data_IF_231831148926
#
_entry.id   IF_231831148926
#
_cell.length_a   1.000
_cell.length_b   1.000
_cell.length_c   1.000
_cell.angle_alpha   90.00
_cell.angle_beta   90.00
_cell.angle_gamma   90.00
#
_symmetry.space_group_name_H-M   'P 1'
#
loop_
_entity.id
_entity.type
_entity.pdbx_description
1 polymer ?
#
# COMPACT_ATOMS: atom_id res chain seq x y z
N UNK A 1 1.32 -18.15 -2.53
CA UNK A 1 1.99 -16.79 -2.50
C UNK A 1 1.23 -15.36 -2.40
N UNK A 2 0.04 -15.28 -2.90
CA UNK A 2 -0.91 -13.98 -2.66
C UNK A 2 -1.29 -13.84 -0.63
N UNK A 3 -1.57 -14.92 -0.29
CA UNK A 3 -1.86 -14.92 0.95
C UNK A 3 -0.47 -14.55 2.03
N UNK A 4 0.90 -15.07 1.66
CA UNK A 4 1.92 -14.54 2.21
C UNK A 4 2.02 -12.69 1.39
N UNK A 5 2.13 -12.42 0.60
CA UNK A 5 2.35 -11.11 0.14
C UNK A 5 1.18 -10.31 1.31
N UNK A 6 -0.06 -10.83 1.15
CA UNK A 6 -1.42 -10.36 2.52
C UNK A 6 -0.24 -9.59 3.30
N UNK A 7 -0.25 -10.78 4.26
CA UNK A 7 0.47 -10.79 5.65
C UNK A 7 2.08 -9.50 5.36
N UNK A 8 2.79 -9.82 4.41
CA UNK A 8 3.90 -9.20 4.30
C UNK A 8 2.92 -7.30 4.55
N UNK A 9 2.30 -7.02 3.56
CA UNK A 9 1.42 -5.66 3.18
C UNK A 9 1.00 -5.34 4.20
N UNK A 10 0.53 -6.54 5.42
CA UNK A 10 0.22 -6.18 6.88
C UNK A 10 1.11 -5.53 7.61
N UNK A 11 2.25 -6.22 7.67
CA UNK A 11 3.04 -6.06 8.20
C UNK A 11 3.98 -4.67 7.75
N UNK A 12 4.04 -4.58 7.00
CA UNK A 12 4.68 -3.54 6.19
C UNK A 12 3.71 -1.78 6.44
N UNK A 13 2.68 -2.30 6.45
CA UNK A 13 1.28 -0.98 6.57
C UNK A 13 1.51 -0.72 7.90
N UNK A 14 1.95 -1.68 9.12
CA UNK A 14 2.26 -1.45 10.46
C UNK A 14 3.50 -0.43 11.03
N UNK A 15 4.28 -1.10 9.65
CA UNK A 15 5.81 -0.19 10.02
C UNK A 15 5.73 1.03 9.50
N UNK A 16 4.51 1.19 8.36
CA UNK A 16 5.05 2.55 7.45
C UNK A 16 3.81 3.55 8.97
N UNK A 17 3.30 2.75 9.22
CA UNK A 17 2.30 3.71 10.19
C UNK A 17 3.14 3.90 11.56
N UNK A 18 3.74 3.25 12.61
CA UNK A 18 4.49 3.14 13.56
C UNK A 18 5.77 4.52 13.41
N UNK A 19 6.61 4.00 11.88
CA UNK A 19 7.29 5.27 11.64
C UNK A 19 6.98 6.64 11.67
N UNK A 20 5.74 6.84 10.88
CA UNK A 20 4.83 8.19 10.20
C UNK A 20 3.61 8.14 10.85
N UNK A 21 3.42 8.09 12.30
CA UNK A 21 2.34 8.68 12.89
C UNK A 21 2.42 9.58 13.29
N UNK A 22 3.86 9.62 13.82
CA UNK A 22 4.53 11.45 14.84
C UNK A 22 4.16 12.71 13.91
N UNK A 23 3.73 12.34 12.26
CA UNK A 23 3.33 13.79 11.00
C UNK A 23 2.05 13.46 10.71
N UNK A 24 1.04 12.33 11.31
CA UNK A 24 -0.06 11.30 11.06
C UNK A 24 -0.89 12.86 10.72
N UNK A 25 -1.09 12.79 9.18
CA UNK A 25 -2.08 13.75 8.99
C UNK A 25 -3.58 12.44 8.44
N UNK A 26 -4.92 13.04 8.40
CA UNK A 26 -5.93 12.23 8.54
C UNK A 26 -5.91 11.10 7.30
N UNK A 27 -5.09 11.81 6.21
CA UNK A 27 -5.23 11.03 4.54
C UNK A 27 -4.25 9.93 4.99
N UNK A 28 -3.23 10.17 5.74
CA UNK A 28 -2.04 9.03 5.66
C UNK A 28 -2.59 7.93 6.90
N UNK A 29 -3.53 7.98 7.86
CA UNK A 29 -4.32 7.07 8.64
C UNK A 29 -4.81 6.46 7.64
N UNK A 30 -6.13 7.03 7.04
CA UNK A 30 -7.10 6.32 6.36
C UNK A 30 -6.51 5.42 5.32
N UNK A 31 -5.54 6.06 4.71
CA UNK A 31 -5.22 5.56 3.76
C UNK A 31 -4.45 4.25 4.08
N UNK A 32 -3.58 3.81 4.96
CA UNK A 32 -2.93 3.24 5.99
C UNK A 32 -4.16 1.76 6.38
N UNK A 33 -5.20 2.25 7.40
CA UNK A 33 -6.00 1.90 7.31
C UNK A 33 -7.25 0.79 6.04
N UNK A 34 -7.15 1.64 4.96
CA UNK A 34 -7.86 1.18 4.01
C UNK A 34 -7.30 -0.11 3.05
N UNK A 35 -5.87 -0.16 3.43
CA UNK A 35 -5.29 -1.03 2.65
C UNK A 35 -5.16 -2.12 3.37
N UNK A 36 -4.88 -1.66 4.80
CA UNK A 36 -5.07 -3.31 5.83
C UNK A 36 -6.35 -3.50 5.56
N UNK A 37 -7.52 -3.00 5.65
CA UNK A 37 -8.95 -3.88 4.96
C UNK A 37 -8.50 -4.19 3.73
N UNK A 38 -8.00 -3.58 2.66
CA UNK A 38 -7.96 -4.82 1.42
C UNK A 38 -7.66 -5.76 1.68
N UNK A 39 -6.53 -5.62 2.19
CA UNK A 39 -5.54 -6.64 2.53
C UNK A 39 -5.90 -8.30 3.48
N UNK A 40 -6.67 -7.48 4.48
CA UNK A 40 -8.15 -8.59 5.03
C UNK A 40 -8.64 -9.33 4.09
N UNK A 41 -9.72 -7.88 3.81
CA UNK A 41 -10.67 -8.61 2.34
C UNK A 41 -10.33 -9.96 1.63
N UNK A 42 -9.01 -9.47 1.34
CA UNK A 42 -7.95 -10.09 -0.28
C UNK A 42 -7.82 -11.58 0.81
N UNK A 43 -7.27 -11.82 2.03
CA UNK A 43 -7.31 -12.89 3.30
C UNK A 43 -8.18 -13.87 3.23
N UNK A 44 -9.48 -13.68 3.20
CA UNK A 44 -10.55 -13.80 3.95
C UNK A 44 -11.30 -14.45 2.67
N UNK A 45 -10.94 -13.34 1.32
CA UNK A 45 -11.08 -14.59 0.25
C UNK A 45 -10.55 -16.02 -0.33
N UNK A 46 -9.26 -15.73 0.25
CA UNK A 46 -7.89 -17.04 0.29
C UNK A 46 -8.83 -17.88 0.89
N UNK A 47 -8.84 -18.02 2.58
CA UNK A 47 -9.53 -18.83 2.83
C UNK A 47 -11.16 -19.54 2.54
N UNK A 48 -11.92 -18.90 1.93
CA UNK A 48 -12.89 -19.10 1.67
C UNK A 48 -12.96 -19.50 -0.07
N UNK A 49 -11.83 -19.82 -0.35
CA UNK A 49 -11.27 -20.14 -1.39
C UNK A 49 -12.04 -19.41 -2.91
N UNK A 50 -12.84 -18.21 -2.23
CA UNK A 50 -13.60 -17.53 -3.13
C UNK A 50 -13.19 -16.06 -3.40
N UNK A 51 -12.51 -15.91 -5.10
CA UNK A 51 -11.93 -15.12 -5.36
C UNK A 51 -12.63 -13.98 -5.99
N UNK A 52 -13.67 -13.41 -6.37
CA UNK A 52 -15.01 -12.84 -6.83
C UNK A 52 -14.58 -11.57 -6.50
N UNK A 53 -14.39 -10.39 -6.89
CA UNK A 53 -14.63 -9.46 -6.32
C UNK A 53 -15.89 -8.88 -5.89
N UNK A 54 -16.17 -8.32 -4.46
CA UNK A 54 -17.54 -7.78 -4.35
C UNK A 54 -17.42 -6.22 -3.98
N UNK A 55 -18.41 -5.25 -4.21
CA UNK A 55 -17.84 -3.57 -4.08
C UNK A 55 -17.06 -3.35 -3.67
N UNK A 56 -16.95 -3.96 -2.15
CA UNK A 56 -15.66 -3.86 -0.96
C UNK A 56 -14.61 -3.57 -1.44
N UNK A 57 -14.31 -4.83 -2.25
CA UNK A 57 -12.92 -4.99 -3.03
C UNK A 57 -12.56 -3.43 -3.80
N UNK A 58 -13.45 -3.32 -4.67
CA UNK A 58 -13.30 -2.10 -5.92
C UNK A 58 -13.29 -0.92 -4.75
N UNK A 59 -13.99 -0.80 -4.45
CA UNK A 59 -13.73 0.49 -3.20
C UNK A 59 -12.60 0.49 -2.52
N UNK A 60 -12.23 -0.59 -2.07
CA UNK A 60 -10.67 -0.62 -0.86
C UNK A 60 -9.96 -0.54 -1.76
N UNK A 61 -10.06 -0.85 -3.07
CA UNK A 61 -8.45 -1.27 -3.69
C UNK A 61 -8.07 0.22 -4.89
N UNK A 62 -9.66 0.77 -5.19
CA UNK A 62 -9.67 2.07 -5.82
C UNK A 62 -8.75 3.27 -4.67
N UNK A 63 -9.47 3.24 -3.67
CA UNK A 63 -8.53 4.14 -2.42
C UNK A 63 -7.16 3.70 -2.21
N UNK A 64 -6.59 2.48 -2.10
CA UNK A 64 -5.71 1.97 -1.87
C UNK A 64 -4.82 2.57 -3.33
N UNK A 65 -4.94 2.81 -4.28
CA UNK A 65 -4.57 3.04 -5.33
C UNK A 65 -4.01 5.06 -5.25
N UNK A 66 -4.78 5.14 -4.85
CA UNK A 66 -5.25 6.66 -4.43
C UNK A 66 -4.13 6.93 -3.30
N UNK A 67 -4.37 6.27 -2.48
CA UNK A 67 -3.29 6.31 -1.32
C UNK A 67 -1.98 6.09 -1.83
N UNK A 68 -1.78 5.23 -2.41
CA UNK A 68 -0.08 4.93 -3.02
C UNK A 68 0.17 6.29 -3.50
N UNK A 69 -0.36 6.60 -4.42
CA UNK A 69 -0.41 7.79 -5.48
C UNK A 69 0.34 8.83 -4.58
N UNK A 70 -0.21 8.80 -3.58
CA UNK A 70 0.46 10.44 -2.54
C UNK A 70 0.85 10.57 -1.92
N UNK A 71 1.68 8.41 -1.59
CA UNK A 71 3.07 8.54 -1.10
C UNK A 71 3.99 8.65 -2.43
N UNK A 72 3.71 8.30 -3.25
CA UNK A 72 4.91 8.16 -4.41
C UNK A 72 5.04 9.55 -5.29
N UNK A 73 3.77 10.60 -4.51
CA UNK A 73 4.32 11.67 -5.41
C UNK A 73 4.80 13.07 -4.19
N UNK A 74 4.77 12.38 -2.70
CA UNK A 74 5.24 13.00 -2.00
C UNK A 74 6.75 12.54 -1.77
N UNK A 75 6.60 11.22 -1.97
CA UNK A 75 8.43 10.87 -2.14
C UNK A 75 9.36 11.37 -3.28
N UNK A 76 8.42 11.74 -4.75
CA UNK A 76 9.05 12.72 -5.66
C UNK A 76 9.26 13.60 -5.34
N UNK A 77 8.51 14.45 -4.53
CA UNK A 77 8.79 16.07 -3.96
C UNK A 77 9.75 16.50 -3.15
N UNK A 78 9.61 15.46 -2.04
CA UNK A 78 10.37 14.80 -0.92
C UNK A 78 12.35 15.10 -1.97
N UNK A 79 12.47 13.85 -2.76
CA UNK A 79 13.79 13.81 -3.47
C UNK A 79 13.92 14.87 -4.34
N UNK A 80 13.37 15.56 -5.56
CA UNK A 80 13.56 16.72 -5.87
C UNK A 80 13.86 17.98 -4.94
N UNK A 81 13.34 17.70 -3.96
CA UNK A 81 13.74 18.99 -3.06
C UNK A 81 15.32 18.96 -2.10
N UNK A 82 15.21 17.46 -2.01
CA UNK A 82 16.64 17.05 -1.34
C UNK A 82 18.20 17.22 -2.23
N UNK A 83 17.22 16.80 -3.75
CA UNK A 83 18.41 17.34 -4.92
C UNK A 83 19.14 18.32 -4.70
N UNK A 84 17.78 19.22 -5.07
CA UNK A 84 18.33 20.66 -5.10
C UNK A 84 18.81 21.69 -4.03
N UNK A 85 18.83 21.07 -2.46
CA UNK A 85 19.36 21.57 -1.72
C UNK A 85 20.97 20.91 -1.54
N UNK A 86 21.22 19.79 -2.20
CA UNK A 86 22.44 18.73 -2.28
C UNK A 86 22.62 18.50 -0.88
N UNK A 87 21.25 17.72 -0.45
CA UNK A 87 20.66 17.43 1.22
C UNK A 87 20.55 16.29 1.18
N UNK A 88 20.82 15.10 1.86
CA UNK A 88 19.68 14.01 1.83
C UNK A 88 20.16 13.58 3.05
N UNK A 89 19.34 13.48 3.97
CA UNK A 89 19.81 13.05 5.40
C UNK A 89 19.28 11.72 5.78
N UNK A 90 19.76 10.55 6.64
CA UNK A 90 19.84 9.26 6.82
C UNK A 90 17.89 9.45 6.73
N UNK A 91 17.99 10.01 7.32
CA UNK A 91 15.80 9.97 7.70
C UNK A 91 15.05 10.07 6.24
N UNK A 92 15.62 10.75 4.99
CA UNK A 92 14.98 10.70 3.75
C UNK A 92 15.72 9.79 2.90
N UNK A 93 16.34 9.07 3.13
CA UNK A 93 16.80 7.44 2.83
C UNK A 93 15.81 6.57 3.13
N UNK A 94 15.70 7.03 4.60
CA UNK A 94 15.24 5.57 5.21
C UNK A 94 13.77 5.93 4.66
N UNK A 95 12.99 6.68 4.70
CA UNK A 95 11.27 7.57 3.72
C UNK A 95 11.31 6.92 2.46
N UNK A 96 12.74 7.24 1.70
CA UNK A 96 12.52 7.06 0.42
C UNK A 96 12.30 5.34 -0.08
N UNK A 97 12.88 5.00 1.14
CA UNK A 97 13.12 3.41 1.05
C UNK A 97 11.54 2.72 1.61
N UNK A 98 11.40 3.00 2.49
CA UNK A 98 9.87 2.21 3.44
C UNK A 98 9.16 2.70 2.27
N UNK A 99 8.72 4.23 1.78
CA UNK A 99 7.69 4.60 0.76
C UNK A 99 7.51 3.97 -0.66
N UNK A 100 8.94 3.48 -0.92
CA UNK A 100 9.06 2.94 -2.42
C UNK A 100 8.41 1.45 -1.98
N UNK A 101 9.09 0.46 -1.45
CA UNK A 101 9.13 -0.63 -1.45
C UNK A 101 7.36 -1.19 -0.48
N UNK A 102 7.00 -0.31 0.31
CA UNK A 102 5.44 -0.36 0.41
C UNK A 102 4.63 -0.16 -0.48
N UNK A 103 4.88 0.92 -1.29
CA UNK A 103 3.77 1.63 -2.52
C UNK A 103 4.42 0.18 -3.66
N UNK A 104 5.44 -0.12 -3.55
CA UNK A 104 5.42 -1.65 -4.68
C UNK A 104 4.51 -2.60 -4.28
N UNK A 105 4.98 -3.10 -3.16
CA UNK A 105 4.17 -4.30 -2.34
C UNK A 105 3.14 -4.41 -2.45
N UNK A 106 1.84 -3.20 -2.45
CA UNK A 106 0.23 -2.73 -2.47
C UNK A 106 0.16 -3.07 -3.97
N UNK A 107 1.26 -2.36 -5.26
CA UNK A 107 0.40 -2.18 -6.41
C UNK A 107 0.56 -3.60 -6.63
N UNK A 108 1.46 -4.38 -6.55
CA UNK A 108 2.07 -6.09 -6.77
C UNK A 108 0.73 -6.37 -6.38
N UNK A 109 0.31 -6.66 -5.45
CA UNK A 109 -0.58 -7.33 -4.02
C UNK A 109 -2.46 -7.12 -5.20
N UNK A 110 -2.18 -5.65 -4.98
CA UNK A 110 -3.81 -5.29 -5.70
C UNK A 110 -3.68 -5.77 -7.50
N UNK A 111 -2.59 -6.01 -8.33
CA UNK A 111 -2.08 -6.56 -9.68
C UNK A 111 -2.41 -7.61 -9.43
N UNK A 112 -1.87 -8.25 -8.79
CA UNK A 112 -2.18 -10.26 -8.56
C UNK A 112 -3.22 -10.74 -8.40
N UNK A 113 -4.22 -10.01 -7.08
CA UNK A 113 -5.70 -10.10 -6.94
C UNK A 113 -6.44 -9.75 -7.47
N UNK A 114 -6.46 -9.19 -8.97
CA UNK A 114 -6.90 -8.30 -9.49
C UNK A 114 -7.06 -9.37 -10.77
N UNK A 115 -5.46 -9.58 -11.18
CA UNK A 115 -5.45 -10.73 -12.08
C UNK A 115 -6.22 -12.74 -11.59
N UNK A 116 -5.84 -12.84 -10.64
CA UNK A 116 -6.41 -14.03 -9.85
C UNK A 116 -8.07 -14.34 -10.03
N UNK A 117 -8.61 -12.57 -9.73
CA UNK A 117 -10.16 -12.81 -9.55
C UNK A 117 -10.74 -12.81 -11.21
N UNK A 118 -9.89 -11.75 -12.14
CA UNK A 118 -10.51 -11.93 -13.18
C UNK A 118 -10.52 -13.50 -13.92
N UNK A 119 -9.24 -14.72 -14.13
CA UNK A 119 -9.34 -15.36 -14.35
C UNK A 119 -10.32 -16.54 -13.02
N UNK A 120 -11.20 -15.98 -12.39
CA UNK A 120 -12.24 -16.47 -11.47
C UNK A 120 -13.33 -16.77 -12.03
N UNK A 121 -13.73 -15.50 -13.33
CA UNK A 121 -14.98 -14.44 -13.35
C UNK A 121 -15.03 -15.60 -15.16
N UNK A 122 -13.93 -15.57 -15.58
CA UNK A 122 -13.96 -16.00 -17.16
C UNK A 122 -13.12 -17.47 -17.18
#
# INVERSE_FOLDING_TARGET
MLQKLSYINLILAIVYLLVYLKSGTFNSTVGILVVIVFNWLSLRSYQLANYQWKIWHYLTGLWSLYYIGTIIYGAIFILNSSLEYHFISTDTLIFLSISSVFSLAVLLHLGLYFKKSYKVVN
#
